data_IF_209214610876
#
_entry.id   IF_209214610876
#
_cell.length_a   1.000
_cell.length_b   1.000
_cell.length_c   1.000
_cell.angle_alpha   90.00
_cell.angle_beta   90.00
_cell.angle_gamma   90.00
#
_symmetry.space_group_name_H-M   'P 1'
#
loop_
_entity.id
_entity.type
_entity.pdbx_description
1 polymer ?
#
# COMPACT_ATOMS: atom_id res chain seq x y z
N UNK A 1 -19.73 -13.48 6.72
CA UNK A 1 -19.74 -14.78 7.57
C UNK A 1 -18.38 -15.60 7.84
N UNK A 2 -17.61 -15.75 8.91
CA UNK A 2 -17.04 -17.02 8.71
C UNK A 2 -17.09 -18.19 9.75
N UNK A 3 -17.11 -19.18 9.04
CA UNK A 3 -17.44 -20.61 10.01
C UNK A 3 -16.11 -21.23 10.07
N UNK A 4 -15.38 -21.59 11.01
CA UNK A 4 -14.04 -22.75 11.12
C UNK A 4 -14.58 -23.67 11.98
N UNK A 5 -14.45 -24.93 11.76
CA UNK A 5 -14.30 -26.09 12.72
C UNK A 5 -12.92 -26.79 12.24
N UNK A 6 -11.82 -26.84 13.54
CA UNK A 6 -10.80 -27.54 13.31
C UNK A 6 -10.68 -28.58 13.88
N UNK A 7 -10.52 -29.38 13.80
CA UNK A 7 -9.86 -30.52 15.19
C UNK A 7 -8.51 -30.99 15.62
N UNK A 8 -7.54 -31.46 16.40
CA UNK A 8 -6.50 -31.98 16.22
C UNK A 8 -5.91 -32.42 17.48
N UNK A 9 -5.11 -33.59 17.94
CA UNK A 9 -4.76 -33.94 18.48
C UNK A 9 -3.32 -33.18 19.70
N UNK A 10 -3.62 -33.00 20.36
CA UNK A 10 -2.53 -32.53 21.60
C UNK A 10 -2.16 -34.01 22.66
N UNK A 11 -0.42 -34.02 22.29
CA UNK A 11 -0.12 -35.23 23.91
C UNK A 11 0.54 -33.99 24.96
N UNK A 12 0.83 -34.68 25.64
CA UNK A 12 1.01 -34.03 27.34
C UNK A 12 2.89 -34.86 27.36
N UNK A 13 3.76 -34.30 27.22
CA UNK A 13 5.05 -34.69 26.81
C UNK A 13 5.66 -33.68 28.45
N UNK A 14 6.57 -34.52 28.87
CA UNK A 14 7.03 -34.26 30.10
C UNK A 14 6.45 -32.61 31.19
N UNK A 15 5.41 -32.81 30.97
CA UNK A 15 4.13 -31.93 32.04
C UNK A 15 3.37 -30.53 31.16
N UNK A 16 3.86 -30.72 29.89
CA UNK A 16 3.67 -29.61 28.63
C UNK A 16 2.99 -30.36 27.57
N UNK A 17 2.08 -29.90 27.08
CA UNK A 17 0.82 -29.95 26.23
C UNK A 17 1.93 -29.28 24.91
N UNK A 18 2.08 -30.78 23.68
CA UNK A 18 3.10 -30.43 23.04
C UNK A 18 2.13 -30.60 21.56
N UNK A 19 2.14 -30.48 20.21
CA UNK A 19 1.37 -30.62 19.42
C UNK A 19 2.54 -31.38 18.26
N UNK A 20 2.14 -32.26 18.23
CA UNK A 20 3.19 -33.60 17.58
C UNK A 20 3.04 -33.33 16.06
N UNK A 21 4.21 -33.49 15.65
CA UNK A 21 4.40 -33.68 14.03
C UNK A 21 3.25 -34.24 12.71
N UNK A 22 2.97 -35.26 14.06
CA UNK A 22 2.19 -36.05 12.93
C UNK A 22 0.78 -36.29 13.56
N UNK A 23 0.65 -35.33 14.43
CA UNK A 23 -0.64 -35.33 14.79
C UNK A 23 -1.85 -35.04 13.85
N UNK A 24 -2.80 -35.58 13.72
CA UNK A 24 -3.72 -35.58 12.70
C UNK A 24 -5.08 -34.71 12.65
N UNK A 25 -5.28 -33.51 11.35
CA UNK A 25 -5.67 -32.26 11.55
C UNK A 25 -6.78 -32.62 10.83
N UNK A 26 -8.14 -31.96 11.30
CA UNK A 26 -9.40 -32.20 10.15
C UNK A 26 -10.25 -31.07 10.63
N UNK A 27 -10.91 -30.63 9.62
CA UNK A 27 -11.54 -29.49 9.80
C UNK A 27 -12.48 -28.95 8.76
N UNK A 28 -12.60 -27.43 8.47
CA UNK A 28 -13.42 -27.26 7.42
C UNK A 28 -13.19 -25.71 7.89
N UNK A 29 -13.40 -25.04 6.76
CA UNK A 29 -13.37 -23.69 7.10
C UNK A 29 -14.40 -23.04 5.33
N UNK A 30 -15.38 -22.24 6.16
CA UNK A 30 -16.28 -21.23 5.07
C UNK A 30 -16.23 -19.84 5.27
N UNK A 31 -15.65 -19.37 4.67
CA UNK A 31 -15.63 -17.80 4.91
C UNK A 31 -16.71 -17.36 3.94
N UNK A 32 -17.60 -16.13 3.79
CA UNK A 32 -18.28 -15.58 2.97
C UNK A 32 -18.14 -13.98 3.64
N UNK A 33 -17.20 -13.52 2.86
CA UNK A 33 -16.91 -11.81 2.97
C UNK A 33 -17.41 -11.24 1.89
N UNK A 34 -18.85 -10.30 2.45
CA UNK A 34 -18.94 -9.02 1.59
C UNK A 34 -18.07 -8.21 1.14
N UNK A 35 -17.84 -8.00 1.81
CA UNK A 35 -16.74 -6.85 1.91
C UNK A 35 -15.22 -6.96 2.58
N UNK A 36 -13.97 -6.90 1.65
CA UNK A 36 -12.64 -7.26 1.93
C UNK A 36 -12.01 -5.79 2.41
N UNK A 37 -13.01 -4.55 2.83
CA UNK A 37 -12.85 -3.55 3.68
C UNK A 37 -11.82 -3.22 4.72
N UNK A 38 -12.46 -4.49 5.31
CA UNK A 38 -11.75 -5.08 6.58
C UNK A 38 -9.97 -4.78 6.45
N UNK A 39 -9.74 -5.46 5.59
CA UNK A 39 -8.17 -6.19 5.38
C UNK A 39 -7.40 -4.97 4.74
N UNK A 40 -7.80 -3.58 4.62
CA UNK A 40 -6.86 -2.79 4.45
C UNK A 40 -6.60 -1.94 5.61
N UNK A 41 -6.77 -2.59 6.75
CA UNK A 41 -6.14 -2.80 8.02
C UNK A 41 -4.52 -3.37 7.83
N UNK A 42 -4.57 -4.03 6.85
CA UNK A 42 -3.29 -5.19 7.05
C UNK A 42 -2.65 -4.89 5.64
N UNK A 43 -2.92 -4.05 4.44
CA UNK A 43 -2.46 -3.68 3.24
C UNK A 43 -1.46 -2.34 4.25
N UNK A 44 -0.37 -2.37 3.09
CA UNK A 44 0.75 -0.90 3.58
C UNK A 44 -0.16 0.42 3.48
N UNK A 45 0.73 0.95 4.63
CA UNK A 45 0.32 2.43 4.80
C UNK A 45 -0.76 3.12 3.38
N UNK A 46 -1.63 3.63 3.35
CA UNK A 46 -2.20 4.58 2.04
C UNK A 46 -2.64 3.71 1.30
N UNK A 47 -2.94 2.26 1.40
CA UNK A 47 -3.56 1.25 0.49
C UNK A 47 -4.98 0.98 0.76
N UNK A 48 -5.60 1.14 0.15
CA UNK A 48 -7.30 0.36 0.35
C UNK A 48 -7.44 -0.42 -0.65
N UNK A 49 -8.36 -1.93 -0.30
CA UNK A 49 -8.50 -3.17 -0.78
C UNK A 49 -9.98 -3.31 -0.50
N UNK A 50 -10.56 -3.48 -1.54
CA UNK A 50 -12.06 -4.03 -1.42
C UNK A 50 -12.47 -5.18 -2.47
N UNK A 51 -13.55 -5.84 -2.34
CA UNK A 51 -14.00 -6.52 -2.97
C UNK A 51 -15.02 -7.75 -2.05
N UNK A 52 -15.26 -8.72 -2.85
CA UNK A 52 -15.96 -9.96 -2.29
C UNK A 52 -15.17 -10.88 -2.55
N UNK A 53 -14.85 -11.83 -1.20
CA UNK A 53 -14.37 -13.40 -0.42
C UNK A 53 -15.20 -14.27 -0.45
N UNK A 54 -15.12 -15.54 -1.12
CA UNK A 54 -15.72 -16.60 -0.70
C UNK A 54 -14.38 -17.97 -0.92
N UNK A 55 -14.70 -18.70 -0.08
CA UNK A 55 -13.54 -19.47 0.71
C UNK A 55 -14.48 -20.46 0.98
N UNK A 56 -14.49 -21.44 0.91
CA UNK A 56 -14.48 -22.90 1.04
C UNK A 56 -13.45 -24.40 1.25
N UNK A 57 -13.19 -24.74 2.02
CA UNK A 57 -12.07 -25.64 1.92
C UNK A 57 -12.33 -26.60 3.46
N UNK A 58 -12.36 -27.38 2.64
CA UNK A 58 -11.50 -28.70 3.99
C UNK A 58 -10.47 -29.13 4.33
N UNK A 59 -10.06 -29.41 5.46
CA UNK A 59 -8.80 -29.43 5.71
C UNK A 59 -8.75 -31.22 6.40
N UNK A 60 -7.36 -31.80 5.88
CA UNK A 60 -7.52 -32.62 6.57
C UNK A 60 -5.56 -33.30 6.75
N UNK A 61 -4.99 -34.82 7.01
CA UNK A 61 -3.92 -35.12 6.70
C UNK A 61 -2.91 -34.62 8.25
N UNK A 62 -2.50 -34.33 8.28
CA UNK A 62 -1.17 -34.39 9.57
C UNK A 62 -0.63 -32.62 9.62
N UNK A 63 -0.41 -32.08 10.75
CA UNK A 63 0.40 -31.20 10.73
C UNK A 63 1.41 -30.39 10.23
N UNK A 64 2.55 -31.53 9.94
CA UNK A 64 3.61 -31.66 8.33
C UNK A 64 3.29 -31.29 7.38
N UNK A 65 1.71 -32.07 7.04
CA UNK A 65 1.12 -32.51 5.88
C UNK A 65 0.03 -32.64 5.89
N UNK A 66 -0.48 -30.98 5.84
CA UNK A 66 -1.97 -30.77 5.80
C UNK A 66 -2.46 -31.17 4.01
N UNK A 67 -3.64 -31.97 4.26
CA UNK A 67 -4.46 -31.69 3.41
C UNK A 67 -5.53 -30.93 2.77
N UNK A 68 -5.30 -30.05 1.83
CA UNK A 68 -6.66 -28.93 1.49
C UNK A 68 -7.25 -28.82 0.58
N UNK A 69 -8.12 -29.08 0.22
CA UNK A 69 -9.36 -29.20 -0.72
C UNK A 69 -10.70 -28.29 -0.52
N UNK A 70 -10.43 -27.64 -1.47
CA UNK A 70 -11.52 -26.63 -1.81
C UNK A 70 -11.33 -25.51 -3.14
N UNK A 71 -11.91 -24.19 -2.73
CA UNK A 71 -12.08 -23.29 -3.50
C UNK A 71 -12.07 -21.95 -2.95
N UNK A 72 -11.19 -20.96 -3.30
CA UNK A 72 -11.41 -19.68 -3.08
C UNK A 72 -11.83 -18.94 -4.22
N UNK A 73 -12.33 -18.00 -4.15
CA UNK A 73 -13.38 -17.21 -5.32
C UNK A 73 -12.98 -15.67 -4.71
N UNK A 74 -12.41 -14.47 -5.31
CA UNK A 74 -12.54 -12.87 -5.16
C UNK A 74 -13.17 -12.39 -6.33
N UNK A 75 -14.13 -11.54 -6.28
CA UNK A 75 -15.13 -11.00 -7.33
C UNK A 75 -14.46 -9.81 -6.94
N UNK A 76 -15.16 -8.69 -7.94
CA UNK A 76 -15.05 -7.24 -7.53
C UNK A 76 -13.81 -6.55 -6.63
N UNK A 77 -12.61 -7.47 -7.11
CA UNK A 77 -11.35 -6.92 -6.01
C UNK A 77 -10.88 -5.59 -6.85
N UNK A 78 -10.66 -4.45 -5.72
CA UNK A 78 -10.19 -3.28 -5.93
C UNK A 78 -9.02 -3.06 -4.93
N UNK A 79 -7.59 -2.56 -5.77
CA UNK A 79 -6.76 -1.84 -5.23
C UNK A 79 -6.58 -0.76 -5.33
N UNK A 80 -6.43 0.39 -4.48
CA UNK A 80 -6.32 1.67 -4.50
C UNK A 80 -5.10 1.90 -3.80
N UNK A 81 -4.39 2.88 -4.62
CA UNK A 81 -3.02 3.68 -3.46
C UNK A 81 -2.73 5.01 -4.11
N UNK A 82 -2.95 6.14 -3.33
CA UNK A 82 -3.25 7.49 -3.92
C UNK A 82 -1.71 7.69 -4.06
N UNK A 83 -0.68 7.35 -2.83
CA UNK A 83 0.33 7.55 -2.65
C UNK A 83 1.27 7.24 -3.78
N UNK A 84 1.00 6.17 -4.25
CA UNK A 84 1.95 4.96 -5.15
C UNK A 84 1.06 5.74 -7.18
N UNK A 85 -0.02 6.26 -6.78
CA UNK A 85 -0.94 6.70 -7.96
C UNK A 85 -1.80 5.34 -9.01
N UNK A 86 -1.84 3.87 -7.68
CA UNK A 86 -2.19 2.87 -8.24
C UNK A 86 -3.71 2.62 -8.10
N UNK A 87 -4.56 2.26 -8.87
CA UNK A 87 -5.58 2.27 -9.46
C UNK A 87 -6.14 1.30 -10.02
N UNK A 88 -6.69 -0.09 -9.24
CA UNK A 88 -6.83 -1.93 -9.78
C UNK A 88 -8.46 -2.20 -9.71
N UNK A 89 -8.98 -2.16 -10.73
CA UNK A 89 -10.87 -2.80 -10.50
C UNK A 89 -10.82 -4.03 -10.75
N UNK A 90 -12.10 -4.05 -10.97
CA UNK A 90 -12.85 -5.31 -11.56
C UNK A 90 -12.50 -6.92 -11.15
N UNK A 91 -11.36 -7.21 -10.03
CA UNK A 91 -10.55 -8.13 -10.04
C UNK A 91 -11.33 -9.24 -9.72
N UNK A 92 -10.34 -10.60 -10.65
CA UNK A 92 -11.60 -11.70 -10.25
C UNK A 92 -9.93 -12.23 -9.80
N UNK A 93 -10.02 -13.11 -8.97
CA UNK A 93 -9.30 -14.55 -8.73
C UNK A 93 -9.94 -15.58 -8.40
N UNK A 94 -9.40 -16.48 -9.11
CA UNK A 94 -10.28 -18.35 -8.69
C UNK A 94 -8.91 -19.51 -8.90
N UNK A 95 -8.71 -19.67 -6.99
CA UNK A 95 -8.09 -20.65 -6.81
C UNK A 95 -8.64 -22.03 -6.53
N UNK A 96 -7.59 -23.18 -6.50
CA UNK A 96 -8.14 -24.52 -6.18
C UNK A 96 -6.98 -25.02 -5.39
N UNK A 97 -7.80 -25.57 -3.98
CA UNK A 97 -6.67 -26.04 -3.00
C UNK A 97 -7.09 -27.84 -3.74
N UNK A 98 -5.36 -28.86 -3.48
CA UNK A 98 -5.55 -29.55 -3.67
C UNK A 98 -4.30 -30.73 -3.06
N UNK A 99 -4.37 -31.06 -1.83
CA UNK A 99 -3.70 -31.20 -1.47
C UNK A 99 -2.93 -30.48 -0.53
N UNK A 100 -1.40 -30.71 -0.81
CA UNK A 100 -0.45 -29.73 -0.41
C UNK A 100 -0.50 -28.57 -1.80
N UNK A 101 -1.14 -28.69 -2.57
CA UNK A 101 -0.96 -27.69 -3.53
C UNK A 101 -2.00 -26.89 -3.58
N UNK A 102 -1.65 -25.52 -4.03
CA UNK A 102 -2.82 -24.22 -4.41
C UNK A 102 -2.83 -23.88 -5.90
N UNK A 103 -3.34 -23.99 -6.74
CA UNK A 103 -3.73 -23.64 -7.98
C UNK A 103 -4.25 -22.71 -8.05
N UNK A 104 -3.25 -21.74 -8.37
CA UNK A 104 -4.04 -20.33 -9.00
C UNK A 104 -4.39 -20.26 -10.41
N UNK A 105 -5.85 -20.29 -10.42
CA UNK A 105 -6.52 -20.93 -11.68
C UNK A 105 -6.39 -19.68 -13.14
N UNK A 106 -6.95 -18.56 -12.04
CA UNK A 106 -7.28 -17.16 -12.39
C UNK A 106 -6.96 -16.13 -11.78
N UNK A 107 -5.81 -14.93 -11.97
CA UNK A 107 -6.06 -13.93 -11.13
C UNK A 107 -6.32 -12.84 -12.94
N UNK A 108 -7.75 -12.10 -12.58
CA UNK A 108 -7.77 -10.81 -13.64
C UNK A 108 -7.63 -9.53 -12.88
N UNK A 109 -7.06 -8.69 -13.27
CA UNK A 109 -7.68 -7.40 -12.67
C UNK A 109 -6.91 -6.39 -13.97
N UNK A 110 -8.18 -5.24 -13.80
CA UNK A 110 -8.04 -3.61 -14.76
C UNK A 110 -7.31 -2.79 -13.83
N UNK A 111 -7.02 -1.81 -14.67
CA UNK A 111 -5.90 -0.75 -14.17
C UNK A 111 -6.84 0.43 -14.99
N UNK A 112 -6.71 1.38 -14.58
CA UNK A 112 -7.44 2.79 -15.21
C UNK A 112 -6.86 2.60 -16.54
N UNK A 113 -5.60 2.33 -17.10
CA UNK A 113 -5.61 1.51 -18.99
C UNK A 113 -5.49 0.33 -18.77
N UNK A 114 -5.82 -0.83 -19.29
CA UNK A 114 -4.91 -1.98 -19.65
C UNK A 114 -5.73 -2.68 -18.18
N UNK A 115 -4.45 -4.11 -18.44
CA UNK A 115 -4.93 -5.23 -17.37
C UNK A 115 -3.59 -5.74 -17.29
N UNK A 116 -3.97 -6.56 -16.19
CA UNK A 116 -2.93 -8.01 -15.32
C UNK A 116 -3.58 -9.08 -15.15
N UNK A 117 -3.11 -10.38 -15.54
CA UNK A 117 -3.78 -11.19 -15.92
C UNK A 117 -2.20 -12.03 -14.92
N UNK A 118 -2.76 -13.15 -13.96
CA UNK A 118 -2.10 -14.13 -13.68
C UNK A 118 -2.34 -15.58 -13.41
N UNK A 119 -1.58 -16.55 -13.93
CA UNK A 119 -1.82 -17.96 -13.06
C UNK A 119 -0.70 -18.24 -12.55
N UNK A 120 -0.70 -19.77 -12.09
CA UNK A 120 0.33 -20.41 -11.36
C UNK A 120 0.06 -21.84 -10.34
N UNK A 121 1.06 -21.94 -9.59
CA UNK A 121 0.67 -22.85 -8.55
C UNK A 121 1.95 -22.38 -7.41
N UNK A 122 1.19 -22.83 -5.96
CA UNK A 122 2.24 -23.05 -5.08
C UNK A 122 1.75 -23.84 -4.48
N UNK A 123 3.24 -24.99 -3.80
CA UNK A 123 3.23 -26.21 -3.32
C UNK A 123 3.47 -25.94 -2.06
N UNK A 124 3.29 -26.97 -0.73
CA UNK A 124 4.21 -27.35 0.08
C UNK A 124 4.93 -29.11 -0.39
N UNK A 125 6.38 -28.68 -0.41
CA UNK A 125 7.00 -29.78 -0.49
C UNK A 125 8.04 -30.25 0.02
N UNK A 126 8.31 -31.42 1.42
CA UNK A 126 8.76 -31.60 2.48
C UNK A 126 8.92 -30.70 3.07
N UNK A 127 8.35 -29.87 3.64
CA UNK A 127 7.79 -29.05 4.27
C UNK A 127 8.38 -27.70 3.90
N UNK A 128 8.56 -27.38 2.46
CA UNK A 128 9.75 -26.22 2.24
C UNK A 128 8.26 -25.47 1.12
N UNK A 129 8.27 -24.29 0.97
CA UNK A 129 7.14 -23.64 -0.08
C UNK A 129 7.66 -23.61 -1.51
N UNK A 130 7.18 -24.26 -2.15
CA UNK A 130 7.48 -23.51 -3.93
C UNK A 130 6.32 -23.03 -4.19
N UNK A 131 6.50 -21.86 -5.25
CA UNK A 131 5.57 -21.22 -6.04
C UNK A 131 6.49 -20.87 -7.45
N UNK A 132 5.12 -20.74 -8.19
CA UNK A 132 5.67 -20.52 -9.83
C UNK A 132 4.25 -20.01 -10.18
N UNK A 133 4.38 -18.29 -9.95
CA UNK A 133 3.33 -17.52 -10.65
C UNK A 133 3.80 -16.92 -11.86
N UNK A 134 3.05 -17.07 -13.22
CA UNK A 134 3.03 -16.14 -14.46
C UNK A 134 2.46 -14.60 -14.38
N UNK A 135 2.99 -13.87 -14.31
CA UNK A 135 1.79 -13.05 -14.46
C UNK A 135 2.45 -11.76 -16.11
N UNK A 136 1.11 -11.52 -16.75
CA UNK A 136 1.09 -10.44 -18.15
C UNK A 136 0.38 -9.53 -18.24
N UNK A 137 1.15 -8.36 -17.92
CA UNK A 137 0.56 -7.28 -18.31
C UNK A 137 0.28 -6.08 -19.49
N UNK A 138 -0.88 -6.03 -20.01
CA UNK A 138 -1.16 -5.51 -21.10
C UNK A 138 -1.76 -3.83 -21.01
N UNK A 139 -0.68 -3.27 -21.26
CA UNK A 139 -0.95 -1.39 -20.96
C UNK A 139 -1.45 -1.49 -20.03
N UNK A 140 -0.93 -1.54 -18.93
CA UNK A 140 -0.88 -1.78 -17.28
C UNK A 140 -0.79 0.18 -17.65
N UNK A 141 -1.64 0.84 -16.79
CA UNK A 141 -1.47 1.81 -15.85
C UNK A 141 -0.81 1.73 -14.26
N UNK A 142 0.17 1.54 -14.55
CA UNK A 142 0.96 1.09 -13.21
C UNK A 142 1.04 2.15 -11.99
N UNK A 143 1.48 3.53 -12.87
CA UNK A 143 0.77 4.79 -11.94
C UNK A 143 0.13 5.77 -12.60
N UNK A 144 -0.83 6.87 -11.84
CA UNK A 144 -1.26 7.66 -12.50
C UNK A 144 -1.51 8.50 -11.55
N UNK A 145 -0.35 9.42 -11.13
CA UNK A 145 -0.34 10.89 -10.55
C UNK A 145 0.01 12.16 -11.25
N UNK A 146 -0.71 13.20 -10.71
CA UNK A 146 -0.50 14.10 -11.80
C UNK A 146 1.02 14.50 -11.92
N UNK A 147 2.09 14.21 -11.14
CA UNK A 147 3.61 14.03 -11.55
C UNK A 147 4.36 13.16 -12.32
N UNK A 148 3.31 12.09 -11.81
CA UNK A 148 4.13 10.88 -12.83
C UNK A 148 2.85 9.92 -13.61
N UNK A 149 2.71 9.38 -14.76
CA UNK A 149 2.23 8.85 -15.04
C UNK A 149 2.97 7.56 -16.22
N UNK A 150 2.84 6.53 -15.84
CA UNK A 150 3.45 5.22 -15.96
C UNK A 150 2.54 3.96 -16.55
N UNK A 151 2.39 3.72 -18.10
CA UNK A 151 1.65 2.18 -19.17
C UNK A 151 3.35 1.18 -18.71
N UNK A 152 3.05 -0.02 -18.19
CA UNK A 152 3.54 -0.78 -18.93
C UNK A 152 3.15 -2.31 -19.26
N UNK A 153 3.61 -2.66 -20.18
CA UNK A 153 3.42 -3.73 -20.80
C UNK A 153 4.24 -5.08 -20.75
N UNK A 154 4.11 -6.61 -20.73
CA UNK A 154 5.04 -7.26 -20.72
C UNK A 154 5.02 -8.43 -19.90
N UNK A 155 5.91 -9.90 -19.38
CA UNK A 155 5.64 -10.89 -18.86
C UNK A 155 6.62 -10.87 -17.96
N UNK A 156 6.34 -11.61 -16.54
CA UNK A 156 6.84 -11.79 -15.70
C UNK A 156 6.46 -12.92 -14.92
N UNK A 157 7.44 -14.55 -15.01
CA UNK A 157 7.26 -15.54 -13.92
C UNK A 157 8.23 -14.70 -12.55
N UNK A 158 7.58 -15.15 -11.56
CA UNK A 158 7.83 -15.55 -10.13
C UNK A 158 8.39 -16.70 -9.44
N UNK A 159 9.47 -17.34 -8.99
CA UNK A 159 9.31 -18.32 -8.48
C UNK A 159 9.98 -18.25 -6.68
N UNK A 160 9.67 -19.17 -6.15
CA UNK A 160 10.20 -19.57 -4.85
C UNK A 160 10.21 -21.07 -5.01
N UNK A 161 11.40 -21.20 -4.22
CA UNK A 161 12.09 -22.72 -3.97
C UNK A 161 12.68 -22.46 -2.40
N UNK A 162 12.17 -22.96 -1.86
CA UNK A 162 12.64 -22.77 0.04
C UNK A 162 12.53 -21.30 0.18
N UNK A 163 13.68 -21.24 0.18
CA UNK A 163 14.36 -19.53 0.28
C UNK A 163 14.68 -18.98 -0.84
N UNK A 164 14.66 -19.28 -1.82
CA UNK A 164 15.57 -19.09 -3.32
C UNK A 164 13.89 -18.07 -3.70
N UNK A 165 14.19 -16.99 -4.10
CA UNK A 165 13.18 -16.33 -5.07
C UNK A 165 13.99 -15.85 -6.17
N UNK A 166 13.09 -15.82 -7.26
CA UNK A 166 13.41 -15.65 -9.00
C UNK A 166 12.43 -15.10 -9.33
N UNK A 167 13.06 -14.10 -9.86
CA UNK A 167 12.34 -12.99 -10.84
C UNK A 167 12.60 -13.37 -12.36
N UNK A 168 12.18 -13.91 -13.31
CA UNK A 168 12.19 -13.47 -14.54
C UNK A 168 11.30 -13.26 -16.14
N UNK A 169 11.41 -12.14 -16.39
CA UNK A 169 10.66 -11.34 -17.38
C UNK A 169 11.28 -10.37 -18.22
N UNK A 170 9.96 -9.65 -19.11
CA UNK A 170 10.54 -8.66 -19.98
C UNK A 170 9.41 -8.00 -19.28
N UNK A 171 9.49 -6.56 -19.20
CA UNK A 171 8.92 -5.14 -19.10
C UNK A 171 9.27 -3.68 -19.78
N UNK A 172 8.26 -4.25 -20.86
CA UNK A 172 8.42 -2.63 -21.45
C UNK A 172 7.58 -1.28 -20.79
N UNK A 173 8.45 -0.63 -21.25
CA UNK A 173 7.69 0.77 -20.86
C UNK A 173 6.42 1.19 -22.08
N UNK A 174 5.30 1.54 -22.40
CA UNK A 174 4.54 1.49 -23.58
C UNK A 174 4.36 3.53 -23.26
N UNK A 175 4.34 3.89 -21.93
CA UNK A 175 3.77 5.37 -22.02
C UNK A 175 4.62 5.85 -20.75
N UNK A 176 5.48 7.07 -20.58
CA UNK A 176 6.18 7.46 -19.44
C UNK A 176 6.07 9.31 -19.50
N UNK A 177 5.32 9.78 -18.71
CA UNK A 177 5.25 11.20 -18.71
C UNK A 177 5.67 11.26 -16.58
N UNK A 178 6.60 12.30 -16.53
CA UNK A 178 7.03 12.51 -15.36
C UNK A 178 7.67 13.93 -15.50
N UNK A 179 6.89 14.74 -14.41
CA UNK A 179 6.79 16.14 -14.63
C UNK A 179 8.28 16.14 -13.32
N UNK A 180 9.15 16.58 -13.76
CA UNK A 180 10.05 17.23 -12.63
C UNK A 180 9.75 18.22 -12.24
N UNK A 181 9.35 18.60 -10.58
CA UNK A 181 9.54 19.64 -9.59
C UNK A 181 9.99 20.74 -10.15
N UNK A 182 9.91 21.90 -10.97
CA UNK A 182 10.88 22.84 -10.77
C UNK A 182 10.78 23.47 -9.55
N UNK A 183 12.23 23.01 -8.91
CA UNK A 183 12.58 23.12 -7.57
C UNK A 183 13.25 24.59 -7.62
N UNK A 184 13.03 25.84 -8.37
CA UNK A 184 12.83 26.74 -8.39
C UNK A 184 11.75 27.24 -6.93
N UNK A 185 12.51 27.29 -5.47
CA UNK A 185 12.07 28.44 -4.86
C UNK A 185 11.37 29.65 -4.97
N UNK A 186 10.03 29.21 -4.80
CA UNK A 186 9.19 30.50 -4.69
C UNK A 186 10.20 31.81 -4.45
N UNK A 187 10.56 32.42 -5.43
CA UNK A 187 11.15 33.79 -5.22
C UNK A 187 10.24 34.88 -4.84
N UNK A 188 10.18 35.03 -3.90
CA UNK A 188 9.29 36.69 -3.18
C UNK A 188 9.59 37.74 -4.41
N UNK A 189 8.78 38.18 -5.23
CA UNK A 189 9.06 39.64 -6.13
C UNK A 189 9.98 40.42 -5.12
N UNK A 190 10.44 41.48 -5.60
CA UNK A 190 11.91 42.53 -4.94
C UNK A 190 10.65 43.35 -3.89
N UNK A 191 9.38 43.46 -3.93
CA UNK A 191 8.68 44.33 -3.55
C UNK A 191 7.90 43.69 -2.30
N UNK A 192 8.25 42.78 -2.12
CA UNK A 192 7.78 42.02 -0.68
C UNK A 192 9.13 42.00 0.44
N UNK A 193 9.14 42.83 1.17
CA UNK A 193 9.54 43.12 2.67
C UNK A 193 9.42 42.22 3.81
N UNK A 194 9.86 41.05 3.97
CA UNK A 194 9.71 40.44 5.18
C UNK A 194 10.28 40.91 6.52
N UNK A 195 9.16 41.12 7.38
CA UNK A 195 9.10 41.98 8.78
C UNK A 195 8.94 40.63 10.03
N UNK A 196 10.43 40.73 10.66
CA UNK A 196 9.67 39.70 12.07
C UNK A 196 9.44 40.16 12.48
N UNK A 197 8.38 39.32 13.19
CA UNK A 197 7.45 40.04 14.02
C UNK A 197 8.21 40.59 15.30
N UNK A 198 9.36 40.71 15.70
CA UNK A 198 10.39 41.12 16.52
C UNK A 198 10.21 42.65 15.94
N UNK A 199 10.73 42.98 14.85
CA UNK A 199 10.84 43.96 14.06
C UNK A 199 9.46 44.83 14.40
N UNK A 200 8.98 44.01 14.10
CA UNK A 200 7.46 44.97 14.75
C UNK A 200 7.12 45.76 16.23
N UNK A 201 7.39 45.10 17.18
CA UNK A 201 7.85 45.31 18.70
C UNK A 201 8.68 46.59 18.36
N UNK A 202 9.94 45.97 17.97
CA UNK A 202 10.95 47.19 18.25
C UNK A 202 10.66 48.45 17.52
N UNK A 203 10.10 48.79 16.15
CA UNK A 203 9.50 50.06 15.75
C UNK A 203 8.41 50.30 15.99
N UNK A 204 7.48 49.57 16.84
CA UNK A 204 6.19 50.10 17.61
C UNK A 204 7.13 50.87 19.00
N UNK A 205 7.65 50.68 19.46
CA UNK A 205 8.22 51.12 20.96
C UNK A 205 9.03 52.89 20.94
N UNK A 206 9.53 52.60 19.26
CA UNK A 206 9.96 54.16 18.84
C UNK A 206 9.30 55.05 18.50
N UNK A 207 7.77 54.82 18.80
CA UNK A 207 6.89 56.21 18.77
C UNK A 207 7.30 57.20 19.05
N UNK A 208 7.78 58.69 19.43
CA UNK A 208 8.50 59.31 19.99
C UNK A 208 6.62 60.01 20.95
N UNK A 209 7.59 60.09 22.56
CA UNK A 209 6.63 60.16 23.05
C UNK A 209 5.90 61.93 23.31
N UNK A 210 4.73 62.35 23.06
CA UNK A 210 4.58 63.73 22.66
C UNK A 210 5.77 64.81 23.26
N UNK A 211 6.01 64.42 24.83
CA UNK A 211 6.84 64.80 25.44
C UNK A 211 8.03 65.35 24.45
N UNK A 212 8.62 64.40 23.63
CA UNK A 212 9.87 65.13 22.82
C UNK A 212 9.46 65.63 21.85
N UNK A 213 8.45 65.51 20.69
CA UNK A 213 7.32 66.48 19.95
C UNK A 213 7.70 67.73 20.43
N UNK A 214 6.97 67.88 21.80
CA UNK A 214 6.83 69.11 22.18
C UNK A 214 8.23 69.82 22.84
N UNK A 215 9.63 69.33 22.73
CA UNK A 215 10.98 69.65 23.18
C UNK A 215 11.00 69.85 21.97
N UNK A 216 11.35 69.41 20.92
CA UNK A 216 11.59 69.43 19.63
C UNK A 216 10.71 70.81 19.01
N UNK A 217 9.76 70.92 18.73
CA UNK A 217 8.82 72.43 18.40
C UNK A 217 9.38 73.54 19.26
N UNK A 218 9.39 73.16 20.77
CA UNK A 218 10.24 74.34 21.62
C UNK A 218 11.79 74.78 20.95
N UNK A 219 12.17 74.07 20.95
CA UNK A 219 13.43 74.25 20.44
C UNK A 219 13.82 74.76 18.70
N UNK A 220 12.67 74.48 18.25
CA UNK A 220 12.50 74.84 16.56
C UNK A 220 12.32 76.53 16.72
N UNK A 221 11.04 76.81 17.42
CA UNK A 221 10.50 77.85 17.83
C UNK A 221 11.47 78.95 18.21
N UNK A 222 12.43 78.50 19.25
CA UNK A 222 13.64 79.02 19.36
C UNK A 222 14.98 79.60 19.22
N UNK A 223 14.66 78.58 18.00
CA UNK A 223 15.94 78.83 16.65
C UNK A 223 15.32 80.10 15.92
N UNK A 224 14.36 80.34 15.49
CA UNK A 224 13.42 80.69 14.91
C UNK A 224 13.33 82.67 15.05
N UNK A 225 13.62 82.54 16.45
CA UNK A 225 13.32 83.46 17.19
C UNK A 225 14.69 84.42 17.33
N UNK A 226 15.86 84.02 16.90
CA UNK A 226 17.08 84.14 17.15
C UNK A 226 18.16 84.82 15.82
N UNK A 227 17.26 84.74 14.81
CA UNK A 227 18.05 84.96 13.48
C UNK A 227 16.77 86.56 13.03
#
# INVERSE_FOLDING_TARGET
>A
RVQADIASSLQRQGGTWVWPENSPVKGSVQADLPTLGLWSALAPTGWRVGGKMALDAAIGGRRLAPDLRGQLRVQDLSMRSVLDGIELENGQLQARFAGTQMDLERFHIEGAEGELNAAGRLAWEAGQPSMNIQMQAQRLRASNRPDRRVTISGSVQAGLHGKSITLKGKLGIDEALILLADSSKPSLSADVRIVRKQQLEENATTVPSETQLAAEEAASKAAAQAA
#
